data_IF_702981270647
#
_entry.id   IF_702981270647
#
_cell.length_a   1.000
_cell.length_b   1.000
_cell.length_c   1.000
_cell.angle_alpha   90.00
_cell.angle_beta   90.00
_cell.angle_gamma   90.00
#
_symmetry.space_group_name_H-M   'P 1'
#
loop_
_entity.id
_entity.type
_entity.pdbx_description
1 polymer ?
#
# COMPACT_ATOMS: atom_id res chain seq x y z
N UNK A 1 14.34 -10.61 -9.24
CA UNK A 1 13.30 -9.36 -10.13
C UNK A 1 12.82 -9.75 -11.66
N UNK A 2 11.96 -9.87 -11.87
CA UNK A 2 11.01 -9.55 -13.69
C UNK A 2 10.49 -7.92 -13.17
N UNK A 3 10.46 -7.74 -14.52
CA UNK A 3 10.18 -6.74 -14.90
C UNK A 3 8.66 -6.61 -15.97
N UNK A 4 7.69 -6.18 -15.71
CA UNK A 4 6.54 -6.09 -16.62
C UNK A 4 7.06 -5.85 -18.08
N UNK A 5 7.90 -4.71 -18.89
CA UNK A 5 8.18 -4.39 -19.74
C UNK A 5 7.95 -6.04 -20.60
N UNK A 6 8.75 -7.13 -19.93
CA UNK A 6 8.77 -8.23 -20.55
C UNK A 6 7.45 -8.67 -21.58
N UNK A 7 6.72 -8.44 -20.99
CA UNK A 7 4.72 -8.70 -21.31
C UNK A 7 4.45 -7.48 -21.91
N UNK A 8 4.13 -6.50 -21.07
CA UNK A 8 3.18 -5.37 -21.58
C UNK A 8 4.15 -4.68 -22.85
N UNK A 9 5.38 -4.20 -22.73
CA UNK A 9 6.01 -4.11 -24.29
C UNK A 9 5.41 -4.88 -25.52
N UNK A 10 5.31 -5.94 -25.08
CA UNK A 10 5.01 -6.76 -26.46
C UNK A 10 3.28 -6.79 -26.81
N UNK A 11 2.64 -6.26 -25.46
CA UNK A 11 1.09 -6.25 -26.19
C UNK A 11 1.01 -5.23 -27.21
N UNK A 12 -0.22 -5.92 -27.91
CA UNK A 12 -0.21 -5.38 -29.14
C UNK A 12 -1.10 -3.94 -28.72
N UNK A 13 -1.61 -3.64 -29.95
CA UNK A 13 -3.66 -2.78 -29.83
C UNK A 13 -4.79 -3.37 -29.49
N UNK A 14 -4.89 -4.59 -30.48
CA UNK A 14 -5.85 -5.75 -30.15
C UNK A 14 -5.84 -6.69 -28.79
N UNK A 15 -4.51 -6.87 -28.55
CA UNK A 15 -4.36 -7.14 -26.80
C UNK A 15 -4.54 -6.30 -25.26
N UNK A 16 -4.87 -5.04 -26.06
CA UNK A 16 -5.13 -4.31 -24.76
C UNK A 16 -6.47 -3.95 -25.15
N UNK A 17 -7.24 -4.25 -25.81
CA UNK A 17 -8.85 -4.43 -26.19
C UNK A 17 -9.45 -5.73 -25.77
N UNK A 18 -8.21 -6.83 -26.19
CA UNK A 18 -9.18 -7.97 -25.21
C UNK A 18 -8.59 -7.80 -24.05
N UNK A 19 -7.44 -7.30 -23.62
CA UNK A 19 -7.05 -7.21 -22.07
C UNK A 19 -8.75 -6.17 -21.32
N UNK A 20 -9.34 -5.02 -22.16
CA UNK A 20 -9.80 -4.35 -21.74
C UNK A 20 -10.91 -4.89 -21.20
N UNK A 21 -11.91 -5.82 -22.57
CA UNK A 21 -13.07 -6.35 -22.65
C UNK A 21 -13.35 -7.59 -21.80
N UNK A 22 -12.69 -7.46 -20.74
CA UNK A 22 -12.64 -8.47 -19.28
C UNK A 22 -12.65 -8.00 -18.21
N UNK A 23 -13.22 -6.55 -18.39
CA UNK A 23 -13.59 -6.25 -16.81
C UNK A 23 -14.84 -4.48 -17.21
N UNK A 24 -15.80 -4.11 -16.99
CA UNK A 24 -16.07 -3.26 -17.13
C UNK A 24 -15.94 -2.28 -16.07
N UNK A 25 -16.29 -0.93 -16.78
CA UNK A 25 -16.72 0.98 -16.42
C UNK A 25 -17.02 0.33 -15.29
N UNK A 26 -18.38 0.16 -14.97
CA UNK A 26 -19.38 0.01 -13.69
C UNK A 26 -18.25 -0.84 -12.31
N UNK A 27 -17.56 -1.65 -12.70
CA UNK A 27 -17.10 -2.23 -11.90
C UNK A 27 -15.33 -1.19 -11.55
N UNK A 28 -14.90 -0.83 -12.83
CA UNK A 28 -13.74 0.01 -11.97
C UNK A 28 -14.08 1.26 -11.69
N UNK A 29 -15.59 1.48 -11.59
CA UNK A 29 -16.01 2.83 -10.91
C UNK A 29 -15.62 2.61 -9.28
N UNK A 30 -15.90 1.61 -8.85
CA UNK A 30 -16.10 0.83 -7.89
C UNK A 30 -14.95 1.08 -6.67
N UNK A 31 -13.86 1.82 -7.33
CA UNK A 31 -12.82 1.96 -6.64
C UNK A 31 -13.03 3.55 -5.67
N UNK A 32 -13.09 4.08 -4.60
CA UNK A 32 -13.17 4.75 -3.87
C UNK A 32 -12.91 6.13 -4.35
N UNK A 33 -11.62 6.59 -5.17
CA UNK A 33 -11.37 7.74 -5.74
C UNK A 33 -11.86 7.44 -7.06
N UNK A 34 -11.92 6.92 -7.77
CA UNK A 34 -13.02 6.98 -8.71
C UNK A 34 -14.68 6.85 -8.62
N UNK A 35 -14.91 6.73 -7.90
CA UNK A 35 -16.22 6.84 -7.40
C UNK A 35 -16.89 8.44 -6.77
N UNK A 36 -15.97 8.82 -5.65
CA UNK A 36 -15.76 10.13 -5.08
C UNK A 36 -15.49 11.53 -6.83
N UNK A 37 -14.30 10.84 -7.74
CA UNK A 37 -14.25 11.43 -8.87
C UNK A 37 -15.18 11.87 -9.12
N UNK A 38 -16.16 10.84 -9.78
CA UNK A 38 -17.31 10.64 -10.75
C UNK A 38 -18.56 10.92 -10.05
N UNK A 39 -18.55 11.14 -8.56
CA UNK A 39 -19.97 11.75 -8.12
C UNK A 39 -19.79 13.27 -7.94
N UNK A 40 -18.50 13.66 -8.00
CA UNK A 40 -18.31 15.04 -7.85
C UNK A 40 -17.90 15.47 -9.33
N UNK A 41 -18.27 15.26 -10.14
CA UNK A 41 -18.02 15.43 -11.69
C UNK A 41 -16.59 15.65 -11.88
N UNK A 42 -15.62 15.33 -11.63
CA UNK A 42 -14.16 15.42 -11.84
C UNK A 42 -13.86 14.69 -12.89
N UNK A 43 -13.03 14.88 -13.63
CA UNK A 43 -12.57 14.43 -15.01
C UNK A 43 -12.01 13.01 -14.44
N UNK A 44 -12.06 11.63 -14.84
CA UNK A 44 -11.25 10.45 -15.22
C UNK A 44 -10.78 10.73 -16.31
N UNK A 45 -9.49 9.94 -16.73
CA UNK A 45 -8.71 10.07 -18.01
C UNK A 45 -9.17 8.56 -18.23
N UNK A 46 -9.14 7.90 -19.40
CA UNK A 46 -9.55 6.44 -19.88
C UNK A 46 -7.91 5.54 -19.43
N UNK A 47 -6.68 6.05 -19.86
CA UNK A 47 -5.69 5.54 -19.26
C UNK A 47 -5.74 5.54 -17.55
N UNK A 48 -6.21 6.01 -16.86
CA UNK A 48 -6.36 5.46 -15.16
C UNK A 48 -7.18 4.37 -15.19
N UNK A 49 -7.67 4.29 -16.28
CA UNK A 49 -8.61 3.19 -15.98
C UNK A 49 -7.88 1.28 -16.47
N UNK A 50 -7.04 1.73 -17.44
CA UNK A 50 -5.89 1.26 -18.16
C UNK A 50 -4.96 0.54 -16.42
N UNK A 51 -4.63 1.44 -15.54
CA UNK A 51 -3.55 0.94 -14.82
C UNK A 51 -4.30 -0.03 -13.98
N UNK A 52 -5.23 -0.28 -13.71
CA UNK A 52 -5.35 -1.53 -12.29
C UNK A 52 -5.34 -3.17 -13.27
N UNK A 53 -5.89 -2.58 -14.63
CA UNK A 53 -5.70 -3.95 -15.67
C UNK A 53 -4.52 -4.15 -15.67
N UNK A 54 -3.30 -3.43 -16.42
CA UNK A 54 -1.85 -3.72 -16.54
C UNK A 54 -1.32 -4.45 -15.23
N UNK A 55 -1.69 -3.95 -14.10
CA UNK A 55 -1.31 -4.02 -12.98
C UNK A 55 -1.83 -5.73 -12.51
N UNK A 56 -3.22 -5.84 -13.15
CA UNK A 56 -3.75 -7.33 -13.12
C UNK A 56 -3.13 -8.39 -14.03
N UNK A 57 -2.56 -8.15 -15.22
CA UNK A 57 -1.63 -8.64 -16.00
C UNK A 57 -0.13 -8.95 -15.31
N UNK A 58 0.27 -8.38 -14.65
CA UNK A 58 1.42 -8.86 -14.36
C UNK A 58 0.97 -10.32 -12.79
N UNK A 59 -0.18 -9.96 -12.56
CA UNK A 59 -0.45 -10.98 -11.59
C UNK A 59 -0.41 -12.37 -12.84
N UNK A 60 -1.10 -12.04 -13.72
CA UNK A 60 -1.81 -13.23 -15.01
C UNK A 60 -0.19 -13.67 -15.48
N UNK A 61 0.54 -13.06 -15.82
CA UNK A 61 2.09 -13.59 -16.62
C UNK A 61 2.77 -14.08 -15.29
N UNK A 62 3.16 -14.10 -14.38
CA UNK A 62 3.44 -14.21 -13.43
C UNK A 62 2.80 -15.90 -12.93
N UNK A 63 1.74 -16.06 -13.37
CA UNK A 63 1.09 -16.90 -12.61
C UNK A 63 1.06 -16.90 -10.95
N UNK A 64 0.52 -15.79 -10.31
CA UNK A 64 0.91 -15.32 -9.01
C UNK A 64 -0.35 -16.29 -8.52
N UNK A 65 0.07 -16.73 -7.20
CA UNK A 65 -0.59 -17.32 -6.44
C UNK A 65 -0.78 -16.73 -5.15
N UNK A 66 0.13 -15.82 -4.61
CA UNK A 66 0.18 -15.10 -3.70
C UNK A 66 0.54 -13.36 -3.89
N UNK A 67 -0.74 -12.66 -4.06
CA UNK A 67 0.00 -11.53 -4.61
C UNK A 67 0.22 -10.01 -2.83
N UNK A 68 0.93 -9.38 -2.67
CA UNK A 68 1.35 -8.60 -1.32
C UNK A 68 1.02 -7.46 -1.82
N UNK A 69 0.05 -6.58 -0.69
CA UNK A 69 -0.23 -4.93 -0.70
C UNK A 69 -0.22 -4.21 0.21
N UNK A 70 -0.41 -3.01 0.05
CA UNK A 70 -1.22 -2.03 1.09
C UNK A 70 -2.64 -2.23 1.20
N UNK A 71 -3.15 -1.91 2.25
CA UNK A 71 -4.59 -1.55 2.05
C UNK A 71 -5.49 -0.01 1.30
N UNK A 72 -4.36 0.02 0.87
CA UNK A 72 -4.80 1.31 -0.51
C UNK A 72 -5.02 0.22 -2.03
N UNK A 73 -3.99 -0.70 -1.78
CA UNK A 73 -3.94 -1.41 -2.98
C UNK A 73 -5.40 -2.50 -3.24
N UNK A 74 -6.11 -2.59 -2.15
CA UNK A 74 -6.77 -3.80 -2.43
C UNK A 74 -7.73 -3.80 -3.53
N UNK A 75 -8.03 -2.89 -3.95
CA UNK A 75 -9.09 -2.68 -5.60
C UNK A 75 -8.45 -3.41 -6.95
N UNK A 76 -6.96 -3.17 -6.95
CA UNK A 76 -6.46 -3.83 -7.57
C UNK A 76 -6.01 -5.15 -7.28
N UNK A 77 -5.91 -5.61 -6.07
CA UNK A 77 -5.51 -6.70 -5.90
C UNK A 77 -6.59 -8.10 -6.30
N UNK A 78 -7.63 -7.16 -6.12
CA UNK A 78 -8.94 -8.03 -5.97
C UNK A 78 -8.91 -7.76 -8.25
N UNK A 79 -8.86 -6.94 -8.94
CA UNK A 79 -8.49 -7.01 -10.01
C UNK A 79 -7.89 -7.96 -10.49
N UNK A 80 -6.77 -8.28 -9.98
CA UNK A 80 -5.75 -9.24 -10.08
C UNK A 80 -6.45 -10.26 -10.38
N UNK A 81 -7.67 -10.76 -9.12
CA UNK A 81 -7.95 -12.16 -9.24
C UNK A 81 -9.25 -12.28 -10.21
N UNK A 82 -9.93 -10.95 -10.45
CA UNK A 82 -11.00 -11.63 -11.45
C UNK A 82 -10.40 -11.36 -12.89
N UNK A 83 -8.94 -10.96 -13.33
CA UNK A 83 -8.28 -11.48 -14.65
C UNK A 83 -8.30 -12.52 -14.73
N UNK A 84 -6.94 -12.90 -13.42
CA UNK A 84 -6.83 -14.32 -13.69
C UNK A 84 -7.98 -15.39 -14.28
N UNK A 85 -9.29 -14.91 -13.55
CA UNK A 85 -10.42 -16.14 -13.76
C UNK A 85 -10.25 -15.82 -15.11
N UNK A 86 -10.70 -14.56 -15.64
CA UNK A 86 -11.10 -14.55 -17.27
C UNK A 86 -9.83 -15.16 -18.37
N UNK A 87 -8.56 -15.41 -17.74
CA UNK A 87 -7.69 -16.17 -18.24
C UNK A 87 -7.48 -17.18 -18.13
N UNK A 88 -8.55 -18.04 -17.34
CA UNK A 88 -8.52 -19.29 -17.02
C UNK A 88 -7.35 -20.01 -15.51
N UNK A 89 -7.04 -18.91 -14.89
CA UNK A 89 -6.56 -19.14 -14.22
C UNK A 89 -6.96 -19.46 -12.75
N UNK A 90 -6.31 -20.12 -11.88
CA UNK A 90 -6.58 -20.12 -10.13
C UNK A 90 -6.11 -18.61 -9.71
N UNK A 91 -7.29 -17.87 -9.38
CA UNK A 91 -7.25 -16.95 -8.68
C UNK A 91 -6.58 -16.49 -7.28
N UNK A 92 -5.31 -15.87 -7.52
CA UNK A 92 -4.40 -15.82 -6.21
C UNK A 92 -4.80 -15.39 -4.79
N UNK A 93 -4.28 -16.00 -4.10
CA UNK A 93 -4.69 -15.26 -2.87
C UNK A 93 -3.66 -13.72 -2.53
N UNK A 94 -5.20 -12.97 -1.72
CA UNK A 94 -4.27 -11.72 -1.40
C UNK A 94 -4.03 -11.30 0.31
N UNK A 95 -2.93 -10.44 0.73
CA UNK A 95 -2.76 -10.25 2.10
C UNK A 95 -2.58 -8.63 1.60
N UNK A 96 -3.26 -8.20 2.53
CA UNK A 96 -3.24 -6.38 2.94
C UNK A 96 -2.65 -6.17 4.10
N UNK A 97 -1.59 -5.30 3.68
CA UNK A 97 -1.29 -4.57 4.97
C UNK A 97 -1.10 -3.47 5.70
N UNK A 98 -1.91 -3.02 6.83
CA UNK A 98 -2.10 -1.54 7.30
C UNK A 98 -0.49 -0.51 6.44
N UNK A 99 -1.41 1.14 6.16
CA UNK A 99 -0.48 1.75 5.46
C UNK A 99 0.36 1.80 6.96
N UNK A 100 1.80 2.45 7.10
CA UNK A 100 2.70 3.45 7.91
C UNK A 100 2.64 4.73 7.44
N UNK A 101 2.16 5.87 8.37
CA UNK A 101 2.40 7.20 8.10
C UNK A 101 3.89 7.60 8.21
N UNK A 102 4.03 8.63 7.31
CA UNK A 102 5.49 9.11 7.67
C UNK A 102 5.47 9.85 9.17
N UNK A 103 6.72 10.46 9.04
CA UNK A 103 7.19 11.82 10.46
C UNK A 103 6.00 12.41 10.42
N UNK A 104 5.04 12.76 9.50
CA UNK A 104 4.51 13.80 9.63
C UNK A 104 2.96 13.32 10.36
N UNK A 105 2.79 11.93 10.41
CA UNK A 105 1.90 11.42 10.68
C UNK A 105 0.38 11.76 10.23
N UNK A 106 0.45 12.08 8.96
CA UNK A 106 -0.85 12.00 8.61
C UNK A 106 -0.63 11.59 6.52
N UNK A 107 0.37 11.61 5.95
CA UNK A 107 0.46 11.12 4.75
C UNK A 107 1.08 9.72 5.09
N UNK A 108 1.00 8.48 4.16
CA UNK A 108 1.61 7.53 4.02
C UNK A 108 2.74 7.67 3.96
N UNK A 109 3.87 6.86 4.61
CA UNK A 109 5.33 7.15 4.36
C UNK A 109 5.97 6.77 3.00
N UNK A 110 6.82 7.85 2.23
CA UNK A 110 6.93 8.00 0.78
C UNK A 110 8.10 9.02 0.38
N UNK A 111 8.60 8.47 -0.80
CA UNK A 111 9.54 9.04 -0.95
C UNK A 111 9.46 10.42 -1.68
N UNK A 112 7.48 10.54 -2.01
CA UNK A 112 7.38 11.87 -3.05
C UNK A 112 7.13 12.51 -1.82
N UNK A 113 6.87 12.39 -0.66
CA UNK A 113 6.43 13.29 0.01
C UNK A 113 7.54 13.39 1.15
N UNK A 114 8.51 12.98 1.20
CA UNK A 114 10.02 13.12 2.12
C UNK A 114 9.44 12.93 3.49
N UNK A 115 8.71 12.25 3.79
CA UNK A 115 8.26 11.87 4.64
C UNK A 115 8.63 10.76 5.79
N UNK A 116 9.31 10.09 5.14
CA UNK A 116 10.14 8.78 4.83
C UNK A 116 11.32 8.58 5.71
N UNK A 117 11.66 7.72 6.75
CA UNK A 117 12.96 7.30 7.14
C UNK A 117 13.24 5.77 6.12
N UNK A 118 14.34 6.10 5.78
CA UNK A 118 15.30 5.40 5.04
C UNK A 118 16.09 3.90 5.45
N UNK A 119 16.33 3.15 4.45
CA UNK A 119 17.05 1.89 5.37
C UNK A 119 18.63 2.34 5.11
N UNK A 120 18.54 3.21 4.06
CA UNK A 120 19.76 4.18 3.97
C UNK A 120 20.39 5.17 4.80
N UNK A 121 19.62 5.70 5.58
CA UNK A 121 20.05 6.72 6.30
C UNK A 121 20.66 6.38 7.63
N UNK A 122 21.77 7.15 7.73
CA UNK A 122 22.52 6.75 8.93
C UNK A 122 21.76 6.64 10.35
N UNK A 123 22.75 5.99 11.18
CA UNK A 123 21.57 5.42 12.61
C UNK A 123 21.27 6.82 13.18
N UNK A 124 22.23 7.63 13.07
CA UNK A 124 21.81 8.91 13.71
C UNK A 124 20.42 9.65 12.75
N UNK A 125 20.77 10.06 11.89
CA UNK A 125 19.54 10.26 11.31
C UNK A 125 18.10 9.43 11.37
N UNK A 126 18.31 8.22 11.13
CA UNK A 126 17.13 7.40 11.50
C UNK A 126 16.89 7.65 13.09
N UNK A 127 17.71 7.65 14.03
CA UNK A 127 17.01 7.93 15.25
C UNK A 127 16.54 9.48 15.71
N UNK A 128 17.25 10.66 14.99
CA UNK A 128 16.30 11.54 14.78
C UNK A 128 15.00 11.86 14.17
N UNK A 129 14.76 10.96 13.41
CA UNK A 129 13.76 10.97 12.36
C UNK A 129 12.51 10.13 13.54
N UNK A 130 12.57 9.15 14.12
CA UNK A 130 12.21 8.48 15.06
C UNK A 130 11.72 9.77 16.40
N UNK A 131 13.03 9.99 16.65
CA UNK A 131 12.20 10.86 17.99
C UNK A 131 11.52 11.75 17.42
N UNK A 132 11.52 12.17 15.93
CA UNK A 132 10.55 13.47 15.97
C UNK A 132 8.80 13.43 15.29
N UNK A 133 8.58 11.80 15.36
CA UNK A 133 7.32 11.53 14.96
C UNK A 133 6.62 12.20 16.13
N UNK A 134 5.45 11.96 15.78
CA UNK A 134 3.71 12.46 16.64
C UNK A 134 3.92 11.47 18.13
N UNK A 135 4.12 11.62 19.25
CA UNK A 135 3.63 10.46 20.30
C UNK A 135 1.86 9.58 19.82
N UNK A 136 0.87 10.27 18.59
CA UNK A 136 0.28 9.90 18.81
C UNK A 136 0.46 8.19 17.38
N UNK A 137 1.64 8.24 17.07
CA UNK A 137 2.37 7.46 16.03
C UNK A 137 3.38 6.50 16.50
N UNK A 138 3.78 6.65 18.15
CA UNK A 138 3.91 5.65 19.08
C UNK A 138 3.80 4.40 18.42
N UNK A 139 2.66 4.04 19.32
CA UNK A 139 2.14 2.97 19.14
C UNK A 139 1.78 1.95 17.44
N UNK A 140 1.85 2.92 16.72
CA UNK A 140 1.50 2.28 15.30
C UNK A 140 2.81 2.10 15.08
N UNK A 141 3.81 2.66 14.87
CA UNK A 141 4.98 2.46 14.51
C UNK A 141 5.95 1.00 15.55
N UNK A 142 5.44 0.67 16.88
CA UNK A 142 5.65 -0.38 17.46
C UNK A 142 5.31 -1.59 16.53
N UNK A 143 3.67 -1.22 16.33
CA UNK A 143 3.19 -2.20 15.76
C UNK A 143 3.50 -2.90 14.33
N UNK A 144 3.94 -1.77 12.93
CA UNK A 144 4.32 -1.52 11.86
C UNK A 144 5.69 -1.56 11.60
N UNK A 145 6.24 -1.28 12.19
CA UNK A 145 7.93 -0.79 11.40
C UNK A 145 8.32 -1.94 12.54
N UNK A 146 8.50 -2.46 13.93
CA UNK A 146 8.89 -2.77 14.64
C UNK A 146 8.72 -4.57 14.90
N UNK A 147 7.33 -4.67 14.74
CA UNK A 147 6.20 -5.50 14.30
C UNK A 147 6.53 -6.16 16.10
N UNK A 148 6.31 -5.17 17.50
CA UNK A 148 6.19 -5.92 18.63
C UNK A 148 4.92 -6.35 18.73
N UNK A 149 5.58 -7.53 19.95
CA UNK A 149 4.45 -8.16 20.08
C UNK A 149 3.22 -7.88 20.92
N UNK A 150 2.51 -8.53 21.22
CA UNK A 150 0.96 -7.90 22.16
C UNK A 150 1.39 -7.38 23.88
N UNK A 151 2.52 -8.61 24.39
CA UNK A 151 2.73 -7.82 25.93
C UNK A 151 3.50 -6.25 25.82
N UNK A 152 4.50 -6.25 24.88
CA UNK A 152 5.46 -5.04 24.12
C UNK A 152 4.49 -3.44 23.97
N UNK A 153 3.02 -4.33 23.01
CA UNK A 153 2.26 -2.82 22.86
C UNK A 153 1.62 -2.84 24.07
N UNK A 154 1.21 -3.63 24.64
CA UNK A 154 0.44 -3.55 26.27
C UNK A 154 1.04 -2.51 27.40
N UNK A 155 2.56 -2.62 27.25
CA UNK A 155 3.59 -1.91 27.74
C UNK A 155 3.49 -0.51 27.73
N UNK A 156 3.91 -0.37 26.34
CA UNK A 156 3.74 0.67 25.45
C UNK A 156 2.59 1.55 25.97
N UNK A 157 1.54 1.08 25.66
CA UNK A 157 0.02 1.50 26.10
C UNK A 157 0.00 2.55 27.34
N UNK A 158 0.61 1.25 28.37
CA UNK A 158 0.63 1.44 29.96
C UNK A 158 1.11 2.91 30.30
N UNK A 159 2.61 2.69 29.70
CA UNK A 159 3.46 3.69 29.81
C UNK A 159 2.84 5.09 29.63
N UNK A 160 2.61 4.84 28.05
CA UNK A 160 1.93 6.45 27.50
C UNK A 160 0.15 6.97 27.90
N UNK A 161 -0.21 6.20 28.77
CA UNK A 161 -1.35 6.71 29.18
C UNK A 161 -0.56 7.31 30.91
N UNK A 162 0.17 6.83 31.73
CA UNK A 162 0.22 7.72 32.85
C UNK A 162 0.94 8.95 32.61
N UNK A 163 0.46 10.07 32.61
CA UNK A 163 0.67 11.15 32.36
C UNK A 163 2.00 11.37 33.17
N UNK A 164 2.59 10.89 33.97
CA UNK A 164 4.22 11.12 34.72
C UNK A 164 4.68 10.71 34.14
N UNK A 165 4.94 10.48 32.91
CA UNK A 165 5.79 9.37 32.19
C UNK A 165 5.87 10.35 31.03
N UNK A 166 7.01 10.54 30.41
CA UNK A 166 7.63 10.79 29.15
C UNK A 166 7.57 10.25 28.02
N UNK A 167 6.78 10.58 27.03
CA UNK A 167 6.59 9.49 25.67
C UNK A 167 7.80 9.52 24.69
N UNK A 168 8.81 10.75 25.42
CA UNK A 168 10.14 10.47 24.54
C UNK A 168 10.91 9.14 24.58
N UNK A 169 10.42 8.82 26.19
CA UNK A 169 11.33 7.53 26.79
C UNK A 169 10.71 6.23 26.14
N UNK A 170 10.06 6.38 25.63
CA UNK A 170 9.11 4.87 24.48
C UNK A 170 9.95 5.46 23.22
N UNK A 171 9.35 6.33 22.86
CA UNK A 171 10.35 6.41 21.54
C UNK A 171 11.82 6.05 21.50
N UNK A 172 12.36 6.52 22.36
CA UNK A 172 14.21 6.04 22.98
C UNK A 172 14.01 4.11 22.52
N UNK A 173 13.29 3.70 22.89
CA UNK A 173 13.10 2.37 22.64
C UNK A 173 12.26 1.72 21.39
N UNK A 174 11.50 2.68 20.84
CA UNK A 174 11.36 2.03 19.21
C UNK A 174 12.65 2.26 18.46
N UNK A 175 13.42 3.20 18.91
CA UNK A 175 14.74 4.14 18.08
C UNK A 175 16.19 2.69 17.95
#
# INVERSE_FOLDING_TARGET
VIFNSTWLNQMNFEDVIKMTSKYTVARMIERDDFTKRFESEIPISMHEFLYPLAQAMDSVEINADVELGGTDQKFNLLVGRDIQREYGQEPQSIITLPLLEGTDGVEKMSKSYDNYISLDDSPEDMYGKIMSINDSMIIKYFKLAVFADRNKIEEVKSHLNDESNNPRDVKRSLA
#
